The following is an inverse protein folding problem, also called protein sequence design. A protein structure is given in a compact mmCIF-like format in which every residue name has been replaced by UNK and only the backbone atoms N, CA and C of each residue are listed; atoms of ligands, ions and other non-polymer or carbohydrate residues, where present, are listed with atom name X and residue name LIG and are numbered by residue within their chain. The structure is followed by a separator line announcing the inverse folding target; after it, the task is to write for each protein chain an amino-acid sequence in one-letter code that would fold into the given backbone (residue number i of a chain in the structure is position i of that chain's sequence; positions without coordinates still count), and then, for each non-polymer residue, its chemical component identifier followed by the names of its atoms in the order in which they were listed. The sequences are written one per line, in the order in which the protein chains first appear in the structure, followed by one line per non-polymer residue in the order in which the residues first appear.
data_IF_115036803653
#
_entry.id   IF_115036803653
#
_cell.length_a   1.000
_cell.length_b   1.000
_cell.length_c   1.000
_cell.angle_alpha   90.00
_cell.angle_beta   90.00
_cell.angle_gamma   90.00
#
_symmetry.space_group_name_H-M   'P 1'
#
loop_
_entity.id
_entity.type
_entity.pdbx_description
1 polymer ?
#
# COMPACT_ATOMS: atom_id res chain seq x y z
N UNK A 1 31.86 -15.35 -8.86
CA UNK A 1 31.28 -13.62 -9.47
C UNK A 1 29.84 -14.11 -8.88
N UNK A 2 29.61 -13.06 -7.96
CA UNK A 2 28.22 -12.89 -7.49
C UNK A 2 26.95 -12.55 -8.80
N UNK A 3 25.69 -12.99 -8.52
CA UNK A 3 25.16 -12.59 -9.91
C UNK A 3 24.19 -11.13 -9.07
N UNK A 4 24.77 -10.22 -9.92
CA UNK A 4 24.09 -8.98 -9.68
C UNK A 4 23.07 -8.51 -10.43
N UNK A 5 22.22 -9.45 -10.91
CA UNK A 5 20.83 -9.34 -11.09
C UNK A 5 20.01 -9.73 -10.23
N UNK A 6 18.89 -9.40 -9.95
CA UNK A 6 17.33 -9.86 -9.34
C UNK A 6 16.30 -9.75 -10.58
N UNK A 7 15.49 -11.05 -10.33
CA UNK A 7 14.12 -11.11 -11.43
C UNK A 7 13.39 -11.65 -10.15
N UNK A 8 12.32 -10.77 -11.05
CA UNK A 8 10.72 -11.17 -10.40
C UNK A 8 9.64 -11.05 -11.22
N UNK A 9 8.46 -11.71 -10.22
CA UNK A 9 7.29 -11.52 -11.01
C UNK A 9 6.74 -10.16 -10.64
N UNK A 10 6.32 -9.44 -11.63
CA UNK A 10 5.39 -8.36 -10.99
C UNK A 10 4.10 -8.65 -11.80
N UNK A 11 3.03 -7.49 -10.99
CA UNK A 11 1.75 -7.60 -11.65
C UNK A 11 1.51 -5.97 -12.19
N UNK A 12 1.40 -6.35 -13.68
CA UNK A 12 0.71 -4.90 -14.24
C UNK A 12 -0.55 -4.33 -14.20
N UNK A 13 -1.43 -3.79 -14.47
CA UNK A 13 -3.10 -2.93 -13.70
C UNK A 13 -3.87 -3.74 -14.58
N UNK A 14 -3.48 -5.11 -15.67
CA UNK A 14 -4.16 -5.45 -16.49
C UNK A 14 -4.53 -6.90 -15.89
N UNK A 15 -4.17 -7.24 -14.61
CA UNK A 15 -3.27 -8.38 -14.23
C UNK A 15 -2.56 -9.34 -14.34
N UNK A 16 -2.00 -8.94 -15.88
CA UNK A 16 -1.41 -10.14 -16.74
C UNK A 16 0.53 -9.98 -15.64
N UNK A 17 0.88 -11.20 -15.63
CA UNK A 17 2.24 -11.18 -14.80
C UNK A 17 3.34 -10.59 -15.66
N UNK A 18 4.19 -9.90 -15.31
CA UNK A 18 5.34 -9.84 -15.94
C UNK A 18 7.31 -10.30 -15.48
N UNK A 19 7.83 -10.43 -16.42
CA UNK A 19 8.88 -10.67 -15.54
C UNK A 19 9.66 -9.49 -15.88
N UNK A 20 10.25 -9.01 -14.52
CA UNK A 20 10.99 -7.70 -14.28
C UNK A 20 12.38 -8.00 -14.08
N UNK A 21 13.60 -7.33 -14.20
CA UNK A 21 14.98 -7.42 -14.14
C UNK A 21 15.60 -6.03 -13.76
N UNK A 22 16.28 -6.18 -12.71
CA UNK A 22 17.03 -5.34 -12.07
C UNK A 22 18.51 -5.62 -11.64
N UNK A 23 19.58 -4.87 -12.02
CA UNK A 23 20.79 -4.88 -11.87
C UNK A 23 21.62 -3.88 -11.10
N UNK A 24 21.26 -4.70 -9.80
CA UNK A 24 21.42 -4.10 -8.58
C UNK A 24 22.60 -3.17 -8.54
N UNK A 25 24.06 -3.80 -9.14
CA UNK A 25 25.38 -3.33 -9.01
C UNK A 25 26.00 -2.66 -10.34
N UNK A 26 25.47 -1.85 -10.86
CA UNK A 26 25.80 -1.18 -12.41
C UNK A 26 27.23 -1.04 -11.99
N UNK A 27 27.88 -0.99 -12.42
CA UNK A 27 29.59 -0.35 -12.58
C UNK A 27 29.52 0.81 -13.43
N UNK A 28 29.98 2.23 -13.27
CA UNK A 28 30.27 3.36 -13.88
C UNK A 28 30.81 2.94 -15.15
N UNK A 29 30.33 3.60 -16.05
CA UNK A 29 30.60 3.89 -17.47
C UNK A 29 30.65 3.09 -18.60
N UNK A 30 29.28 3.10 -19.36
CA UNK A 30 29.24 2.65 -20.91
C UNK A 30 29.13 0.91 -20.70
N UNK A 31 28.09 0.34 -19.84
CA UNK A 31 27.70 -0.85 -20.25
C UNK A 31 26.27 -0.50 -20.05
N UNK A 32 25.59 -1.29 -21.25
CA UNK A 32 24.48 -1.46 -21.33
C UNK A 32 24.07 -3.17 -21.25
N UNK A 33 22.66 -3.83 -20.66
CA UNK A 33 22.54 -5.19 -20.68
C UNK A 33 21.53 -5.14 -21.43
N UNK A 34 21.14 -6.12 -22.14
CA UNK A 34 20.54 -6.54 -23.30
C UNK A 34 19.74 -7.83 -22.48
N UNK A 35 18.39 -7.49 -22.51
CA UNK A 35 17.88 -8.38 -21.83
C UNK A 35 16.42 -9.15 -22.90
N UNK A 36 16.11 -10.60 -22.68
CA UNK A 36 15.87 -10.97 -23.71
C UNK A 36 14.72 -12.14 -23.42
N UNK A 37 13.99 -11.86 -23.66
CA UNK A 37 12.44 -13.21 -23.11
C UNK A 37 11.50 -13.78 -24.49
N UNK A 38 11.95 -15.23 -24.31
CA UNK A 38 11.55 -15.73 -25.76
C UNK A 38 10.22 -16.39 -25.68
N UNK A 39 9.38 -16.48 -26.29
CA UNK A 39 8.41 -17.65 -26.53
C UNK A 39 8.66 -18.26 -27.87
N UNK A 40 9.43 -19.53 -27.67
CA UNK A 40 9.55 -20.37 -28.49
C UNK A 40 8.43 -20.97 -29.20
N UNK A 41 7.18 -20.93 -28.83
CA UNK A 41 6.23 -21.71 -29.39
C UNK A 41 5.83 -21.00 -29.92
N UNK A 42 5.37 -19.67 -29.88
CA UNK A 42 4.58 -18.61 -30.24
C UNK A 42 5.66 -17.91 -31.39
N UNK A 43 6.74 -17.89 -30.94
CA UNK A 43 8.07 -17.10 -31.77
C UNK A 43 8.33 -15.93 -31.89
N UNK A 44 7.47 -15.56 -30.58
CA UNK A 44 7.89 -14.22 -30.08
C UNK A 44 9.07 -13.88 -29.21
N UNK A 45 9.93 -13.10 -29.54
CA UNK A 45 10.83 -12.75 -29.00
C UNK A 45 10.76 -10.90 -28.54
N UNK A 46 10.71 -10.61 -27.35
CA UNK A 46 11.01 -9.18 -26.50
C UNK A 46 12.30 -9.08 -26.24
N UNK A 47 12.70 -7.92 -26.10
CA UNK A 47 14.13 -7.10 -25.71
C UNK A 47 13.68 -6.17 -25.33
N UNK A 48 14.40 -5.93 -23.88
CA UNK A 48 14.74 -4.74 -23.33
C UNK A 48 16.36 -3.95 -22.65
N UNK A 49 16.68 -2.79 -22.95
CA UNK A 49 17.76 -2.82 -22.24
C UNK A 49 18.08 -1.98 -20.95
N UNK A 50 18.69 -2.61 -19.96
CA UNK A 50 19.23 -1.89 -19.19
C UNK A 50 20.18 -0.82 -19.02
N UNK A 51 20.50 0.47 -18.88
CA UNK A 51 21.16 1.26 -19.41
C UNK A 51 21.78 1.97 -17.69
N UNK A 52 22.68 2.47 -17.28
CA UNK A 52 23.10 3.59 -16.30
C UNK A 52 22.14 4.57 -15.90
N UNK A 53 21.14 5.27 -16.50
CA UNK A 53 20.36 5.78 -16.35
C UNK A 53 18.77 5.43 -16.26
N UNK A 54 18.58 3.70 -16.87
CA UNK A 54 17.34 3.01 -16.11
C UNK A 54 18.14 1.75 -15.59
N UNK A 55 18.30 1.21 -14.33
CA UNK A 55 18.74 0.47 -13.54
C UNK A 55 17.90 -0.90 -13.86
N UNK A 56 16.47 -0.95 -14.61
CA UNK A 56 15.65 -2.21 -14.68
C UNK A 56 14.90 -2.11 -15.34
N UNK A 57 14.24 -3.28 -16.08
CA UNK A 57 13.36 -3.30 -17.24
C UNK A 57 12.55 -4.40 -16.73
N UNK A 58 11.35 -4.44 -17.64
CA UNK A 58 10.09 -5.41 -17.75
C UNK A 58 9.69 -5.85 -19.25
N UNK A 59 10.41 -7.36 -19.69
CA UNK A 59 10.54 -7.47 -20.15
C UNK A 59 9.29 -8.38 -20.80
N UNK A 60 8.04 -8.34 -20.66
CA UNK A 60 6.84 -8.51 -20.90
C UNK A 60 5.67 -9.50 -20.43
N UNK A 61 4.64 -9.74 -20.82
CA UNK A 61 3.41 -10.74 -20.34
C UNK A 61 3.79 -11.83 -20.16
N UNK A 62 3.72 -12.99 -19.45
CA UNK A 62 3.88 -14.58 -18.95
C UNK A 62 2.62 -15.17 -18.43
N UNK A 63 2.40 -16.21 -18.99
CA UNK A 63 1.50 -17.40 -18.56
C UNK A 63 2.04 -17.87 -17.82
N UNK A 64 0.91 -18.23 -16.87
CA UNK A 64 1.07 -19.23 -15.65
C UNK A 64 1.19 -20.93 -16.20
N UNK A 65 2.43 -21.06 -15.35
CA UNK A 65 2.99 -22.19 -15.72
C UNK A 65 3.45 -23.06 -17.31
N UNK A 66 3.63 -21.71 -18.17
CA UNK A 66 4.18 -21.74 -19.28
C UNK A 66 6.11 -21.51 -19.31
N UNK A 67 6.77 -22.37 -19.47
CA UNK A 67 7.84 -22.57 -20.06
C UNK A 67 8.39 -20.66 -20.62
N UNK A 68 9.11 -20.03 -20.52
CA UNK A 68 10.06 -18.86 -20.96
C UNK A 68 11.53 -19.15 -21.01
N UNK A 69 11.64 -18.99 -22.67
CA UNK A 69 13.68 -18.77 -22.38
C UNK A 69 14.42 -17.52 -21.96
N UNK A 70 15.19 -17.37 -21.64
CA UNK A 70 15.75 -16.32 -21.02
C UNK A 70 17.10 -15.92 -21.52
N UNK A 71 17.44 -14.89 -21.63
CA UNK A 71 18.73 -14.55 -22.22
C UNK A 71 19.24 -13.03 -21.75
N UNK A 72 20.09 -12.70 -21.11
CA UNK A 72 20.53 -11.77 -20.65
C UNK A 72 22.09 -11.63 -20.67
N UNK A 73 22.51 -10.40 -21.80
CA UNK A 73 24.13 -10.26 -22.33
C UNK A 73 24.38 -8.97 -21.32
N UNK A 74 25.71 -8.92 -20.52
CA UNK A 74 26.65 -7.94 -20.27
C UNK A 74 27.67 -8.18 -20.36
N UNK A 75 28.01 -7.55 -21.45
CA UNK A 75 29.74 -7.33 -21.93
C UNK A 75 29.88 -8.09 -22.43
N UNK A 76 30.91 -9.49 -21.88
CA UNK A 76 31.27 -10.58 -22.27
C UNK A 76 30.35 -11.91 -22.09
N UNK A 77 30.38 -11.49 -20.88
CA UNK A 77 28.87 -12.52 -20.30
C UNK A 77 27.45 -12.62 -20.91
N UNK A 78 27.17 -14.06 -21.04
CA UNK A 78 26.13 -13.82 -21.30
C UNK A 78 24.85 -15.46 -20.22
N UNK A 79 24.20 -14.86 -20.31
CA UNK A 79 23.62 -15.78 -19.16
C UNK A 79 22.23 -16.20 -19.70
N UNK A 80 21.88 -17.41 -19.82
CA UNK A 80 20.85 -18.14 -20.40
C UNK A 80 19.83 -18.91 -19.38
N UNK A 81 18.98 -19.04 -19.85
CA UNK A 81 18.21 -20.48 -18.62
C UNK A 81 16.63 -20.05 -19.31
N UNK A 82 16.18 -20.95 -18.66
CA UNK A 82 14.35 -20.83 -18.48
C UNK A 82 13.89 -20.34 -17.24
N UNK A 83 12.59 -19.31 -17.29
CA UNK A 83 11.76 -19.06 -16.35
C UNK A 83 10.64 -19.78 -16.48
N UNK A 84 9.58 -19.83 -15.65
CA UNK A 84 8.41 -19.73 -15.39
C UNK A 84 7.56 -18.97 -14.29
N UNK A 85 6.91 -18.67 -14.27
CA UNK A 85 5.71 -17.88 -13.75
C UNK A 85 5.28 -19.00 -13.08
N UNK A 86 4.94 -19.52 -11.56
CA UNK A 86 3.91 -20.41 -10.73
C UNK A 86 3.12 -20.28 -9.79
N UNK A 87 1.60 -20.08 -9.53
CA UNK A 87 0.55 -19.88 -8.84
C UNK A 87 1.15 -20.51 -7.38
N UNK A 88 1.67 -20.03 -6.20
CA UNK A 88 1.05 -21.02 -5.00
C UNK A 88 -0.32 -20.76 -4.96
N UNK A 89 -0.91 -22.14 -4.52
CA UNK A 89 -2.24 -22.44 -4.47
C UNK A 89 -2.79 -22.13 -2.62
N UNK A 90 -1.52 -22.12 -1.88
CA UNK A 90 -2.08 -22.04 -0.71
C UNK A 90 -1.66 -20.18 0.15
N UNK A 91 -1.36 -19.75 -0.96
CA UNK A 91 -1.22 -17.92 -0.49
C UNK A 91 -1.39 -17.33 -1.91
N UNK A 92 -1.92 -17.89 -3.32
CA UNK A 92 -2.80 -16.64 -3.83
C UNK A 92 -0.87 -15.87 -4.76
N UNK A 93 -0.25 -16.23 -4.13
CA UNK A 93 0.83 -15.52 -4.83
C UNK A 93 1.41 -15.91 -5.73
N UNK A 94 2.10 -15.08 -7.07
CA UNK A 94 2.89 -15.93 -8.14
C UNK A 94 4.51 -15.28 -8.35
N UNK A 95 5.27 -16.46 -8.18
CA UNK A 95 6.80 -16.52 -8.01
C UNK A 95 7.00 -16.81 -9.61
N UNK A 96 8.50 -16.49 -10.09
CA UNK A 96 9.38 -16.81 -10.90
C UNK A 96 10.27 -18.50 -9.74
N UNK A 97 9.82 -19.49 -11.14
CA UNK A 97 10.98 -20.36 -11.18
C UNK A 97 11.96 -20.03 -12.22
N UNK A 98 13.40 -20.40 -11.92
CA UNK A 98 14.37 -19.75 -12.86
C UNK A 98 15.65 -20.68 -13.02
N UNK A 99 16.04 -21.35 -13.76
CA UNK A 99 17.00 -21.97 -14.52
C UNK A 99 17.89 -21.31 -14.44
N UNK A 100 19.31 -20.18 -14.62
CA UNK A 100 19.95 -19.74 -15.60
C UNK A 100 21.63 -20.44 -15.45
N UNK A 101 22.09 -20.32 -16.24
CA UNK A 101 23.30 -20.68 -16.73
C UNK A 101 23.99 -19.96 -17.10
N UNK A 102 25.41 -19.68 -16.93
CA UNK A 102 26.14 -18.89 -17.82
C UNK A 102 27.14 -19.60 -19.08
N UNK A 103 26.53 -18.94 -20.26
CA UNK A 103 26.72 -20.13 -22.00
C UNK A 103 28.39 -19.38 -22.25
N UNK A 104 28.89 -20.67 -22.24
CA UNK A 104 30.12 -21.07 -22.45
C UNK A 104 30.50 -20.25 -23.98
N UNK A 105 30.54 -19.36 -24.46
CA UNK A 105 31.41 -18.54 -25.46
C UNK A 105 32.69 -17.71 -25.06
N UNK A 106 33.64 -18.52 -25.04
CA UNK A 106 35.01 -18.13 -25.05
C UNK A 106 35.96 -18.07 -23.42
N UNK A 107 35.82 -18.86 -22.64
CA UNK A 107 36.38 -19.58 -21.86
C UNK A 107 36.28 -21.02 -21.68
N UNK A 108 37.07 -21.54 -21.76
CA UNK A 108 37.09 -23.05 -21.16
C UNK A 108 37.84 -23.12 -20.31
N UNK A 109 36.97 -23.44 -18.60
CA UNK A 109 37.04 -23.80 -17.31
C UNK A 109 35.95 -23.53 -16.32
N UNK A 110 35.65 -24.70 -15.87
CA UNK A 110 34.59 -25.08 -14.72
C UNK A 110 33.54 -24.53 -14.73
N UNK A 111 32.55 -25.46 -15.29
CA UNK A 111 30.80 -25.32 -14.54
C UNK A 111 31.07 -25.50 -13.42
N UNK A 112 31.24 -24.25 -12.79
CA UNK A 112 30.51 -23.83 -11.19
C UNK A 112 28.72 -24.25 -11.97
N UNK A 113 28.54 -25.54 -11.47
CA UNK A 113 27.09 -25.92 -11.36
C UNK A 113 26.68 -24.01 -10.52
N UNK A 114 25.91 -23.25 -10.94
CA UNK A 114 25.17 -22.59 -9.71
C UNK A 114 24.18 -23.09 -9.38
N UNK A 115 24.08 -24.69 -8.75
CA UNK A 115 23.26 -24.80 -8.07
C UNK A 115 23.05 -23.57 -7.34
N UNK A 116 21.82 -22.83 -7.36
CA UNK A 116 21.32 -21.91 -6.63
C UNK A 116 20.84 -23.38 -5.75
N UNK A 117 21.85 -23.26 -4.52
CA UNK A 117 21.53 -24.10 -3.68
C UNK A 117 20.02 -24.47 -3.54
N UNK A 118 19.24 -25.66 -3.21
CA UNK A 118 17.98 -25.83 -2.72
C UNK A 118 18.12 -25.51 -1.12
N UNK A 119 18.44 -24.11 -0.97
CA UNK A 119 17.86 -23.38 -0.48
C UNK A 119 16.62 -23.40 -0.49
N UNK A 120 15.30 -24.45 0.15
CA UNK A 120 14.11 -24.31 -0.34
C UNK A 120 13.94 -23.08 -0.60
N UNK A 121 12.69 -23.81 -1.91
CA UNK A 121 11.85 -22.89 -2.09
C UNK A 121 10.95 -22.17 -0.81
N UNK A 122 11.45 -21.93 -0.13
CA UNK A 122 11.08 -20.75 1.39
C UNK A 122 11.63 -19.73 0.64
N UNK A 123 12.61 -19.59 -0.64
CA UNK A 123 13.26 -18.12 -0.46
C UNK A 123 12.35 -17.03 -1.20
N UNK A 124 10.91 -17.29 -1.32
CA UNK A 124 9.83 -16.77 -1.25
C UNK A 124 8.91 -16.40 0.12
N UNK A 125 9.57 -17.09 1.16
CA UNK A 125 8.95 -17.46 2.51
C UNK A 125 9.59 -15.92 3.33
N UNK A 126 10.58 -14.90 3.51
CA UNK A 126 11.03 -14.18 3.96
C UNK A 126 11.06 -13.09 3.29
N UNK A 127 9.75 -12.76 3.57
CA UNK A 127 9.75 -11.09 3.94
C UNK A 127 10.11 -10.86 5.84
N UNK A 128 10.29 -12.00 6.16
CA UNK A 128 9.86 -11.66 7.67
C UNK A 128 11.41 -11.48 7.96
N UNK A 129 12.59 -11.53 7.29
CA UNK A 129 14.29 -11.15 7.83
C UNK A 129 14.88 -10.63 6.86
N UNK A 130 14.04 -9.77 5.60
CA UNK A 130 15.45 -8.98 5.03
C UNK A 130 15.47 -7.79 5.90
N UNK A 131 16.21 -6.87 5.95
CA UNK A 131 16.72 -5.90 6.74
C UNK A 131 17.29 -5.06 5.54
N UNK A 132 17.21 -4.12 5.96
CA UNK A 132 18.16 -2.96 4.67
C UNK A 132 18.96 -1.63 6.22
N UNK A 133 19.93 -1.61 5.50
CA UNK A 133 21.08 -0.69 6.13
C UNK A 133 21.43 0.27 5.69
N UNK A 134 20.82 1.59 6.24
CA UNK A 134 21.36 2.98 5.60
C UNK A 134 22.81 3.32 5.74
N UNK A 135 23.54 4.12 4.58
CA UNK A 135 24.74 4.24 4.55
C UNK A 135 25.20 6.20 4.54
N UNK A 136 25.77 6.46 4.87
CA UNK A 136 26.97 7.83 4.44
C UNK A 136 28.20 7.51 4.28
N UNK A 137 28.24 7.46 2.92
CA UNK A 137 29.52 7.16 2.81
C UNK A 137 30.01 5.37 3.17
N UNK A 138 30.87 5.47 4.30
CA UNK A 138 31.72 4.20 4.99
C UNK A 138 31.03 3.57 5.72
N UNK A 139 29.95 5.07 6.75
CA UNK A 139 29.81 4.59 7.66
C UNK A 139 27.95 4.43 8.06
N UNK A 140 27.84 3.37 9.07
CA UNK A 140 26.00 3.03 9.02
C UNK A 140 25.76 4.47 9.86
N UNK A 141 24.08 4.51 8.85
CA UNK A 141 23.61 5.43 9.94
C UNK A 141 21.89 4.58 10.52
N UNK A 142 22.21 4.57 12.10
CA UNK A 142 21.40 4.05 12.82
C UNK A 142 21.40 2.51 12.52
N UNK A 143 20.64 1.58 13.17
CA UNK A 143 20.47 0.17 13.08
C UNK A 143 20.05 -0.42 11.66
N UNK A 144 20.04 -1.54 11.52
CA UNK A 144 19.55 -2.29 10.56
C UNK A 144 17.78 -2.09 10.47
N UNK A 145 16.96 -1.92 9.26
CA UNK A 145 15.81 -1.89 9.94
C UNK A 145 15.06 -2.66 9.29
N UNK A 146 14.20 -3.10 9.03
CA UNK A 146 13.16 -4.39 8.50
C UNK A 146 12.25 -3.19 7.72
N UNK A 147 11.74 -1.95 7.40
CA UNK A 147 11.50 -1.51 6.20
C UNK A 147 12.65 -0.77 5.51
N UNK A 148 12.47 -0.90 4.26
CA UNK A 148 13.33 0.15 3.20
C UNK A 148 12.81 1.85 3.44
N UNK A 149 11.56 2.23 3.60
CA UNK A 149 11.71 3.16 3.70
C UNK A 149 12.16 3.65 5.37
N UNK A 150 11.90 2.90 6.69
CA UNK A 150 12.60 3.34 7.25
C UNK A 150 14.29 3.85 7.52
N UNK A 151 14.65 3.13 6.67
CA UNK A 151 15.87 3.27 6.29
C UNK A 151 16.25 4.36 5.35
N UNK A 152 15.53 4.54 4.37
CA UNK A 152 15.87 5.78 3.44
C UNK A 152 15.42 7.14 4.13
N UNK A 153 14.68 6.96 5.07
CA UNK A 153 14.89 7.99 6.23
C UNK A 153 15.27 8.48 7.03
N UNK A 154 16.63 7.33 7.50
CA UNK A 154 18.07 7.76 8.44
C UNK A 154 18.94 8.64 7.51
N UNK A 155 18.71 8.54 5.82
CA UNK A 155 19.58 9.40 5.12
C UNK A 155 19.14 10.59 4.45
N UNK A 156 17.43 11.02 5.12
CA UNK A 156 16.99 12.17 4.20
C UNK A 156 17.66 12.98 4.38
N UNK A 157 18.10 13.84 5.57
CA UNK A 157 18.84 15.18 5.48
C UNK A 157 20.58 14.87 5.28
N UNK A 158 20.95 13.57 4.63
CA UNK A 158 22.04 13.43 4.83
C UNK A 158 22.74 13.40 2.94
N UNK A 159 23.50 13.90 2.57
CA UNK A 159 23.79 14.42 1.49
C UNK A 159 24.38 13.62 0.05
N UNK A 160 24.81 12.10 0.59
CA UNK A 160 25.29 10.76 -0.17
C UNK A 160 25.13 9.45 0.58
N UNK A 161 23.79 9.76 0.75
CA UNK A 161 22.98 8.72 1.71
C UNK A 161 22.87 7.77 0.56
N UNK A 162 22.92 6.05 1.08
CA UNK A 162 22.38 4.67 0.28
C UNK A 162 21.57 4.01 1.55
N UNK A 163 21.00 3.04 0.73
CA UNK A 163 20.20 2.01 1.78
C UNK A 163 20.64 0.66 0.67
N UNK A 164 21.02 -0.14 1.55
CA UNK A 164 21.62 -1.45 0.81
C UNK A 164 20.84 -2.73 1.92
N UNK A 165 20.36 -3.93 0.87
CA UNK A 165 19.80 -4.97 1.50
C UNK A 165 21.07 -5.85 2.39
N UNK A 166 20.56 -6.16 3.69
CA UNK A 166 21.59 -6.68 4.10
C UNK A 166 22.09 -8.08 4.00
N UNK A 167 20.95 -9.05 3.20
CA UNK A 167 21.02 -9.95 2.84
C UNK A 167 21.73 -10.08 1.52
N UNK A 168 21.89 -9.56 0.91
CA UNK A 168 22.90 -9.27 -0.64
C UNK A 168 23.75 -8.92 -0.80
N UNK A 169 23.49 -7.12 0.26
CA UNK A 169 24.48 -6.35 -0.23
C UNK A 169 24.33 -5.15 -0.97
N UNK A 170 22.84 -5.60 -1.50
CA UNK A 170 22.14 -5.01 -3.10
C UNK A 170 22.12 -3.34 -2.39
N UNK A 171 22.04 -2.34 -3.41
CA UNK A 171 21.75 -1.23 -3.18
C UNK A 171 19.89 -1.20 -3.78
N UNK A 172 19.51 -0.40 -3.04
CA UNK A 172 18.14 -0.42 -3.05
C UNK A 172 17.25 1.01 -3.22
N UNK A 173 18.30 2.11 -2.47
CA UNK A 173 18.07 3.37 -2.67
C UNK A 173 19.26 4.40 -2.64
N UNK A 174 19.68 5.12 -3.08
CA UNK A 174 20.73 5.97 -3.37
C UNK A 174 20.36 7.62 -3.71
N UNK A 175 21.37 8.97 -3.52
CA UNK A 175 20.90 9.76 -4.11
C UNK A 175 21.63 10.48 -4.64
N UNK A 176 21.95 9.68 -5.90
CA UNK A 176 23.05 9.80 -7.49
C UNK A 176 22.09 9.74 -8.15
N UNK A 177 20.73 9.08 -8.39
CA UNK A 177 19.57 8.50 -8.85
C UNK A 177 18.62 9.20 -8.98
N UNK A 178 18.10 10.29 -9.90
CA UNK A 178 16.81 10.90 -9.49
C UNK A 178 15.31 10.27 -9.10
N UNK A 179 15.02 9.32 -9.48
CA UNK A 179 13.81 8.24 -9.51
C UNK A 179 14.22 6.98 -9.28
N UNK A 180 13.75 6.54 -7.90
CA UNK A 180 13.66 5.14 -7.58
C UNK A 180 11.98 4.51 -7.83
N UNK A 181 12.29 3.07 -8.24
CA UNK A 181 10.62 2.81 -9.07
C UNK A 181 10.72 1.34 -7.99
N UNK A 182 9.37 1.58 -7.30
CA UNK A 182 8.76 0.64 -6.13
C UNK A 182 7.81 -0.33 -6.83
N UNK A 183 7.12 -1.82 -6.64
CA UNK A 183 5.97 -2.19 -6.28
C UNK A 183 6.10 -2.91 -5.28
N UNK A 184 5.51 -2.04 -4.06
CA UNK A 184 5.17 -2.31 -2.82
C UNK A 184 6.90 -2.33 -2.09
N UNK A 185 7.23 -2.79 -1.51
CA UNK A 185 8.55 -2.86 -0.59
C UNK A 185 9.64 -3.23 -1.78
N UNK A 186 9.64 -3.75 -2.92
CA UNK A 186 10.31 -4.27 -3.49
C UNK A 186 10.86 -3.14 -4.86
N UNK A 187 12.33 -3.36 -5.01
CA UNK A 187 12.51 -2.29 -5.92
C UNK A 187 13.04 -2.30 -7.13
N UNK A 188 12.51 -2.22 -7.85
CA UNK A 188 12.66 -2.37 -9.68
C UNK A 188 13.45 -1.65 -10.59
N UNK A 189 14.51 -0.83 -10.07
CA UNK A 189 15.68 0.07 -10.31
C UNK A 189 14.89 1.33 -10.52
N UNK A 190 16.31 2.50 -10.90
CA UNK A 190 16.41 3.57 -10.38
C UNK A 190 15.74 4.05 -12.05
N UNK A 191 15.07 5.53 -12.33
CA UNK A 191 15.44 5.97 -13.96
C UNK A 191 16.28 8.06 -13.00
N UNK A 192 16.79 8.58 -14.26
CA UNK A 192 16.91 9.98 -14.30
C UNK A 192 15.40 10.61 -14.96
N UNK A 193 15.17 10.35 -16.06
CA UNK A 193 13.56 10.89 -16.71
C UNK A 193 12.79 10.71 -16.02
N UNK A 194 11.90 11.93 -15.58
CA UNK A 194 10.28 11.82 -15.36
C UNK A 194 9.50 11.16 -15.84
N UNK A 195 9.56 10.96 -16.47
CA UNK A 195 8.54 10.12 -18.20
C UNK A 195 8.54 9.14 -17.85
N UNK A 196 10.16 8.02 -17.23
CA UNK A 196 9.78 6.55 -17.45
C UNK A 196 9.74 6.53 -15.73
N UNK A 197 9.68 7.43 -15.10
CA UNK A 197 8.74 7.51 -13.61
C UNK A 197 7.47 7.49 -13.64
N UNK A 198 7.11 8.00 -14.42
CA UNK A 198 4.97 8.28 -14.93
C UNK A 198 5.25 6.83 -15.24
N UNK A 199 6.04 6.29 -16.19
CA UNK A 199 5.01 5.23 -16.70
C UNK A 199 5.28 4.38 -16.04
N UNK A 200 6.50 3.78 -15.22
CA UNK A 200 6.00 3.19 -14.14
C UNK A 200 4.84 3.01 -13.87
N UNK A 201 4.52 3.93 -13.21
CA UNK A 201 3.26 4.49 -12.20
C UNK A 201 2.15 4.21 -13.09
N UNK A 202 1.96 4.22 -14.65
CA UNK A 202 0.86 3.90 -15.37
C UNK A 202 0.98 2.65 -15.56
N UNK A 203 1.89 1.92 -15.76
CA UNK A 203 1.95 0.60 -16.15
C UNK A 203 1.40 -0.67 -15.13
N UNK A 204 2.16 -0.04 -13.97
CA UNK A 204 2.06 -1.48 -13.07
C UNK A 204 1.08 -0.67 -11.57
N UNK A 205 0.22 -2.19 -11.10
CA UNK A 205 0.03 -1.69 -10.03
C UNK A 205 0.45 -1.88 -8.77
N UNK A 206 0.62 -1.03 -7.60
CA UNK A 206 1.06 -1.49 -6.17
C UNK A 206 2.40 -0.28 -6.36
N UNK A 207 2.22 0.45 -7.32
CA UNK A 207 3.60 1.11 -7.65
C UNK A 207 3.95 2.37 -7.46
N UNK A 208 5.00 2.46 -6.99
CA UNK A 208 5.59 4.46 -6.92
C UNK A 208 7.03 4.86 -6.99
N UNK A 209 7.23 5.92 -6.78
CA UNK A 209 8.64 6.29 -7.27
C UNK A 209 9.31 7.27 -5.81
N UNK A 210 9.86 6.99 -5.49
CA UNK A 210 10.68 7.81 -4.54
C UNK A 210 12.02 8.92 -5.13
N UNK A 211 12.09 10.02 -4.86
CA UNK A 211 12.85 10.90 -5.26
C UNK A 211 14.51 10.45 -4.45
N UNK A 212 15.40 10.82 -5.25
CA UNK A 212 16.77 11.12 -4.47
C UNK A 212 16.88 11.98 -2.95
N UNK A 213 15.56 13.17 -3.16
CA UNK A 213 15.83 13.86 -2.16
C UNK A 213 14.96 13.21 -1.04
N UNK A 214 14.52 11.80 -0.83
CA UNK A 214 14.08 10.90 -0.04
C UNK A 214 12.23 11.46 0.05
N UNK A 215 11.87 11.94 -0.84
CA UNK A 215 10.70 12.12 -1.32
C UNK A 215 9.87 11.16 -2.25
N UNK A 216 8.53 11.35 -1.68
CA UNK A 216 7.74 10.13 -2.74
C UNK A 216 7.59 10.90 -4.10
N UNK A 217 7.50 11.06 -5.06
CA UNK A 217 7.54 11.65 -5.97
C UNK A 217 6.01 11.49 -6.58
N UNK A 218 5.65 10.10 -7.11
CA UNK A 218 4.30 9.88 -7.07
C UNK A 218 3.95 8.15 -7.27
N UNK A 219 2.48 7.96 -6.83
CA UNK A 219 1.94 5.98 -7.32
C UNK A 219 0.81 5.94 -8.09
N UNK A 220 0.80 4.77 -7.54
CA UNK A 220 -0.19 4.24 -9.30
C UNK A 220 -1.33 4.70 -8.75
N UNK A 221 -2.02 5.14 -7.57
CA UNK A 221 -3.32 5.78 -7.13
C UNK A 221 -3.65 7.04 -7.78
N UNK A 222 -2.58 8.23 -7.18
CA UNK A 222 -2.65 9.62 -7.41
C UNK A 222 -2.84 9.54 -8.85
N UNK A 223 -1.99 9.22 -10.17
CA UNK A 223 -2.38 9.23 -11.30
C UNK A 223 -3.76 8.47 -11.75
N UNK A 224 -4.29 7.49 -11.49
CA UNK A 224 -5.26 6.92 -11.68
C UNK A 224 -6.88 7.37 -11.52
N UNK A 225 -7.31 7.86 -9.93
CA UNK A 225 -8.04 8.37 -9.69
C UNK A 225 -8.51 9.57 -9.37
N UNK A 226 -7.57 10.24 -9.64
CA UNK A 226 -7.67 12.07 -9.31
C UNK A 226 -7.37 12.56 -10.62
N UNK A 227 -7.31 12.33 -11.68
CA UNK A 227 -6.61 12.89 -13.29
C UNK A 227 -7.94 14.07 -13.53
N UNK A 228 -8.56 14.31 -12.77
CA UNK A 228 -10.13 14.83 -13.12
C UNK A 228 -10.57 15.67 -11.69
N UNK A 229 -9.91 15.43 -10.66
CA UNK A 229 -10.39 16.23 -9.25
C UNK A 229 -9.03 16.59 -8.67
N UNK A 230 -9.36 17.92 -8.46
CA UNK A 230 -8.13 19.11 -7.69
C UNK A 230 -8.23 18.56 -6.16
N UNK A 231 -6.81 17.39 -6.25
CA UNK A 231 -6.76 17.11 -4.85
C UNK A 231 -6.07 18.66 -3.95
N UNK A 232 -6.25 18.55 -3.04
CA UNK A 232 -5.69 20.11 -2.42
C UNK A 232 -4.66 19.35 -1.64
N UNK A 233 -3.69 19.72 -1.64
CA UNK A 233 -2.24 19.46 -0.39
C UNK A 233 -2.32 18.93 0.65
N UNK A 234 -3.50 18.70 1.35
CA UNK A 234 -3.68 18.27 2.43
C UNK A 234 -4.26 16.53 2.42
N UNK A 235 -4.44 16.28 0.97
CA UNK A 235 -5.24 15.01 0.55
C UNK A 235 -3.89 14.45 -0.18
N UNK A 236 -2.49 15.19 -0.49
CA UNK A 236 -1.42 14.30 -0.95
C UNK A 236 -1.27 13.69 0.26
N UNK A 237 -0.32 12.46 -0.33
CA UNK A 237 0.42 12.05 1.29
C UNK A 237 1.59 12.45 1.93
N UNK A 238 2.14 13.52 1.96
CA UNK A 238 3.28 14.14 2.65
C UNK A 238 2.18 14.40 4.19
N UNK A 239 0.88 14.89 4.59
CA UNK A 239 0.80 15.56 5.25
C UNK A 239 -0.49 14.46 6.89
N UNK A 240 -0.69 13.65 6.07
CA UNK A 240 -1.16 12.66 7.39
C UNK A 240 -1.47 10.89 6.74
N UNK A 241 -0.63 10.25 5.94
CA UNK A 241 0.09 8.99 6.16
C UNK A 241 -1.31 8.14 6.31
N UNK A 242 -2.56 8.53 5.96
CA UNK A 242 -3.39 7.55 6.26
C UNK A 242 -4.00 6.62 5.34
N UNK A 243 -4.52 5.26 4.99
CA UNK A 243 -4.98 4.61 3.97
C UNK A 243 -6.34 4.94 4.58
N UNK A 244 -7.62 5.11 3.41
CA UNK A 244 -8.82 5.43 3.87
C UNK A 244 -9.53 4.40 2.49
N UNK A 245 -10.50 3.66 2.65
CA UNK A 245 -11.34 3.50 1.71
C UNK A 245 -12.96 4.12 2.17
N UNK A 246 -13.62 5.14 1.38
CA UNK A 246 -14.79 5.63 0.98
C UNK A 246 -15.69 4.97 -0.27
N UNK A 247 -17.16 5.40 0.47
CA UNK A 247 -18.05 5.18 -0.30
C UNK A 247 -19.16 5.83 -0.03
N UNK A 248 -19.50 6.57 -1.47
CA UNK A 248 -20.28 7.81 -1.34
C UNK A 248 -21.55 7.64 -2.11
N UNK A 249 -22.79 8.12 -1.76
CA UNK A 249 -23.89 8.43 -2.68
C UNK A 249 -23.78 10.48 -2.42
N UNK A 250 -24.22 11.07 -3.68
CA UNK A 250 -24.21 12.47 -3.57
C UNK A 250 -25.05 13.23 -3.38
N UNK A 251 -25.45 14.00 -2.47
CA UNK A 251 -26.59 14.91 -2.85
C UNK A 251 -28.33 14.58 -2.46
N UNK A 252 -28.45 13.46 -2.22
CA UNK A 252 -29.81 13.01 -2.40
C UNK A 252 -30.41 13.49 -0.70
N UNK A 253 -29.87 14.45 -0.31
CA UNK A 253 -30.63 14.80 1.23
C UNK A 253 -30.63 13.76 2.42
N UNK A 254 -30.29 12.82 2.61
CA UNK A 254 -30.38 11.90 3.38
C UNK A 254 -30.03 12.71 4.80
N UNK A 255 -30.54 12.03 5.91
CA UNK A 255 -30.40 12.70 7.03
C UNK A 255 -29.85 11.48 7.97
N UNK A 256 -30.25 10.03 8.17
CA UNK A 256 -29.70 8.94 8.74
C UNK A 256 -29.04 7.68 8.09
N UNK A 257 -28.04 7.53 8.15
CA UNK A 257 -27.21 6.47 7.71
C UNK A 257 -27.25 5.32 8.96
N UNK A 258 -26.99 3.80 8.39
CA UNK A 258 -26.61 2.94 9.38
C UNK A 258 -25.85 1.59 8.57
N UNK A 259 -25.12 0.75 9.47
CA UNK A 259 -24.05 -0.17 9.08
C UNK A 259 -24.18 -1.10 10.06
N UNK A 260 -23.99 -2.41 10.16
CA UNK A 260 -23.38 -3.26 10.90
C UNK A 260 -21.83 -3.50 10.10
N UNK A 261 -21.40 -3.68 11.06
CA UNK A 261 -19.51 -3.94 10.95
C UNK A 261 -19.34 -5.01 12.02
N UNK A 262 -18.63 -6.10 10.82
CA UNK A 262 -18.00 -7.12 11.50
C UNK A 262 -16.83 -7.22 12.23
N UNK A 263 -16.35 -6.55 13.25
CA UNK A 263 -14.84 -6.04 13.79
C UNK A 263 -14.98 -7.74 14.16
N UNK A 264 -15.71 -8.28 14.72
CA UNK A 264 -15.17 -9.59 15.32
C UNK A 264 -14.38 -10.66 13.99
N UNK A 265 -14.36 -10.44 13.01
CA UNK A 265 -13.61 -10.93 11.85
C UNK A 265 -12.47 -10.11 11.43
N UNK A 266 -12.45 -9.03 11.73
CA UNK A 266 -11.34 -8.06 12.01
C UNK A 266 -10.09 -8.61 12.10
N UNK A 267 -8.55 -8.57 11.77
CA UNK A 267 -7.64 -8.32 12.39
C UNK A 267 -6.80 -6.98 12.20
N UNK A 268 -6.23 -7.16 13.26
CA UNK A 268 -5.27 -5.38 13.45
C UNK A 268 -3.71 -5.55 13.62
N UNK A 269 -2.98 -5.16 12.81
CA UNK A 269 -1.85 -5.31 13.79
C UNK A 269 -1.40 -4.01 13.43
N UNK A 270 -0.37 -3.32 14.97
CA UNK A 270 0.08 -1.86 14.63
C UNK A 270 1.42 -1.88 14.05
N UNK A 271 1.73 -0.88 13.86
CA UNK A 271 3.10 -0.92 12.94
C UNK A 271 4.55 -1.44 14.14
N UNK A 272 5.55 -1.69 13.66
CA UNK A 272 6.42 -2.17 14.00
C UNK A 272 7.18 -1.28 14.55
N UNK A 273 7.41 -0.56 14.29
CA UNK A 273 7.72 1.02 14.33
C UNK A 273 7.24 1.96 15.92
N UNK A 274 8.43 1.54 17.03
CA UNK A 274 7.34 2.15 17.97
C UNK A 274 7.53 3.76 18.16
N UNK A 275 8.29 3.98 17.47
CA UNK A 275 8.31 5.69 17.25
C UNK A 275 6.72 5.98 16.24
N UNK A 276 5.19 4.95 16.04
CA UNK A 276 4.63 5.46 15.06
C UNK A 276 3.36 4.81 15.35
N UNK A 277 2.44 5.70 16.21
CA UNK A 277 1.33 5.16 16.66
C UNK A 277 0.47 4.76 15.25
N UNK A 278 -0.68 4.04 15.08
CA UNK A 278 -1.45 3.74 14.32
C UNK A 278 -2.58 4.16 15.03
N UNK A 279 -3.53 4.56 14.31
CA UNK A 279 -5.36 4.86 14.56
C UNK A 279 -5.93 4.23 13.94
N UNK A 280 -6.47 2.82 13.82
CA UNK A 280 -7.44 2.19 13.13
C UNK A 280 -9.08 2.65 13.82
N UNK A 281 -9.56 3.43 12.23
CA UNK A 281 -11.14 3.83 12.26
C UNK A 281 -12.26 2.95 11.30
N UNK A 282 -13.55 2.80 11.82
CA UNK A 282 -14.80 2.09 11.22
C UNK A 282 -15.72 3.63 11.66
N UNK A 283 -16.04 3.93 10.42
CA UNK A 283 -16.83 5.57 11.13
C UNK A 283 -17.86 5.67 9.58
N UNK A 284 -18.67 6.30 9.87
CA UNK A 284 -20.05 6.92 8.94
C UNK A 284 -19.15 8.34 9.08
N UNK A 285 -19.39 8.81 7.94
CA UNK A 285 -19.13 10.28 7.60
C UNK A 285 -20.12 10.90 6.67
N UNK A 286 -19.96 12.40 7.27
CA UNK A 286 -21.28 13.10 6.36
C UNK A 286 -21.00 14.32 5.98
N UNK A 287 -20.80 14.83 4.69
CA UNK A 287 -20.17 15.83 4.19
C UNK A 287 -21.57 17.22 3.32
N UNK A 288 -21.15 18.19 3.67
CA UNK A 288 -21.51 19.35 2.98
C UNK A 288 -20.26 20.47 2.15
N UNK A 289 -20.59 21.34 1.80
CA UNK A 289 -19.85 22.14 1.13
C UNK A 289 -18.93 23.17 2.78
N UNK A 290 -19.65 23.03 3.67
CA UNK A 290 -19.22 23.51 4.99
C UNK A 290 -18.68 22.73 5.77
N UNK A 291 -19.12 21.84 6.19
CA UNK A 291 -18.88 20.86 7.39
C UNK A 291 -18.72 19.28 7.23
N UNK A 292 -18.03 19.12 7.02
CA UNK A 292 -17.68 17.48 7.69
C UNK A 292 -17.88 16.73 8.77
N UNK A 293 -18.62 15.93 9.17
CA UNK A 293 -18.84 14.94 10.27
C UNK A 293 -19.03 13.67 10.52
N UNK A 294 -17.47 13.42 10.96
CA UNK A 294 -17.49 11.79 11.00
C UNK A 294 -17.73 11.41 12.62
N UNK A 295 -18.57 10.04 12.49
CA UNK A 295 -18.41 9.42 13.64
C UNK A 295 -18.30 8.34 13.62
N UNK A 296 -17.86 6.94 14.30
CA UNK A 296 -18.08 5.91 14.32
C UNK A 296 -16.76 5.25 15.85
N UNK A 297 -15.69 4.62 15.36
CA UNK A 297 -15.09 3.67 15.99
C UNK A 297 -13.48 4.22 15.79
N UNK A 298 -12.66 4.56 17.22
CA UNK A 298 -11.47 4.31 16.84
C UNK A 298 -10.28 2.99 17.46
N UNK A 299 -9.66 2.79 17.41
CA UNK A 299 -9.24 1.35 18.25
C UNK A 299 -7.67 2.22 17.56
N UNK A 300 -6.60 2.52 19.00
CA UNK A 300 -5.62 3.12 19.16
C UNK A 300 -4.73 2.16 19.84
N UNK A 301 -4.06 0.53 18.66
CA UNK A 301 -3.21 -0.74 18.89
C UNK A 301 -2.09 -0.42 19.94
N UNK A 302 -1.85 1.26 20.07
CA UNK A 302 -0.52 1.15 21.17
C UNK A 302 -1.31 1.62 22.47
N UNK A 303 -2.24 1.24 23.17
CA UNK A 303 -2.76 0.83 23.96
C UNK A 303 -3.46 -0.39 24.40
N UNK A 304 -4.52 -0.98 23.74
CA UNK A 304 -4.88 -2.05 23.94
C UNK A 304 -5.87 -2.76 23.35
N UNK A 305 -5.21 -2.24 21.83
CA UNK A 305 -6.32 -2.42 20.61
C UNK A 305 -8.00 -2.63 20.78
N UNK A 306 -8.17 -1.63 21.99
CA UNK A 306 -9.86 -1.91 22.42
C UNK A 306 -10.18 -0.42 21.53
N UNK A 307 -11.91 -0.67 21.05
CA UNK A 307 -12.24 -0.30 20.07
C UNK A 307 -13.93 1.05 20.89
N UNK A 308 -13.58 2.36 20.73
CA UNK A 308 -13.63 3.35 21.35
C UNK A 308 -14.76 4.24 20.48
N UNK A 309 -15.77 4.80 20.53
CA UNK A 309 -16.70 5.88 20.36
C UNK A 309 -15.78 7.25 20.05
N UNK A 310 -15.88 7.75 18.57
CA UNK A 310 -15.09 8.94 18.20
C UNK A 310 -16.05 9.26 17.15
N UNK A 311 -15.47 10.89 17.18
CA UNK A 311 -15.93 11.94 16.35
C UNK A 311 -15.00 13.04 15.85
N UNK A 312 -15.44 13.39 14.62
CA UNK A 312 -14.55 14.87 14.24
C UNK A 312 -15.87 15.68 13.69
N UNK A 313 -16.02 16.53 13.46
CA UNK A 313 -16.34 18.03 13.28
C UNK A 313 -15.37 18.62 12.46
N UNK A 314 -15.00 18.59 11.29
CA UNK A 314 -14.17 19.15 10.52
C UNK A 314 -14.66 20.63 9.90
N UNK A 315 -13.79 21.80 9.71
CA UNK A 315 -14.05 23.40 9.15
C UNK A 315 -14.67 24.00 10.58
N UNK A 316 -13.95 23.71 11.72
CA UNK A 316 -13.40 25.32 12.43
C UNK A 316 -11.86 24.68 13.23
N UNK A 317 -11.99 25.88 14.26
CA UNK A 317 -10.83 25.91 15.22
C UNK A 317 -10.20 24.50 15.51
N UNK A 318 -10.53 23.57 16.20
CA UNK A 318 -10.78 22.28 16.53
C UNK A 318 -10.67 21.15 16.16
N UNK A 319 -10.49 21.04 14.60
CA UNK A 319 -10.84 19.78 13.70
C UNK A 319 -9.70 18.77 14.60
N UNK A 320 -10.49 17.35 14.48
CA UNK A 320 -9.31 16.11 14.93
C UNK A 320 -10.65 15.48 15.71
N UNK A 321 -10.29 14.15 15.29
CA UNK A 321 -11.12 12.60 15.87
C UNK A 321 -10.71 12.95 17.92
N UNK A 322 -12.20 13.30 18.43
CA UNK A 322 -12.21 13.05 19.57
C UNK A 322 -12.81 11.72 19.97
N UNK A 323 -12.24 11.27 21.21
CA UNK A 323 -12.54 9.63 21.41
C UNK A 323 -13.74 10.00 22.75
N UNK A 324 -14.32 8.90 22.73
CA UNK A 324 -15.27 8.76 24.42
C UNK A 324 -14.40 7.83 25.52
N UNK A 325 -14.57 7.92 26.63
CA UNK A 325 -13.69 6.81 27.25
C UNK A 325 -14.70 5.69 27.63
N UNK A 326 -15.50 5.36 26.58
CA UNK A 326 -16.66 4.16 26.84
C UNK A 326 -15.88 3.15 25.89
N UNK A 327 -15.82 1.98 26.15
CA UNK A 327 -15.06 0.59 25.87
C UNK A 327 -16.75 -0.20 24.93
N UNK A 328 -16.47 0.27 23.43
CA UNK A 328 -17.13 -0.63 22.67
C UNK A 328 -17.11 -1.97 22.15
N UNK A 329 -15.85 -2.37 22.10
CA UNK A 329 -15.34 -3.41 21.50
C UNK A 329 -13.97 -3.68 22.67
N UNK A 330 -13.71 -4.67 23.46
CA UNK A 330 -12.58 -5.28 24.02
C UNK A 330 -11.81 -6.50 22.37
N UNK A 331 -10.29 -5.99 22.60
CA UNK A 331 -9.82 -6.65 21.91
C UNK A 331 -8.62 -7.95 22.73
N UNK A 332 -8.34 -9.00 22.02
CA UNK A 332 -6.90 -9.79 22.72
C UNK A 332 -5.80 -9.91 22.13
N UNK A 333 -4.88 -10.20 22.23
CA UNK A 333 -3.72 -9.41 21.16
C UNK A 333 -3.38 -11.34 21.52
N UNK A 334 -2.78 -11.71 20.29
CA UNK A 334 -2.22 -12.91 19.83
C UNK A 334 -0.97 -13.02 19.75
N UNK A 335 -0.36 -14.13 20.14
CA UNK A 335 1.21 -14.51 19.45
C UNK A 335 1.76 -13.64 18.04
N UNK A 336 1.15 -13.45 17.66
CA UNK A 336 1.81 -12.81 16.27
C UNK A 336 1.78 -11.02 16.23
N UNK A 337 1.19 -10.52 17.26
CA UNK A 337 0.79 -9.51 17.54
C UNK A 337 -0.49 -8.80 17.27
N UNK A 338 -1.37 -9.30 16.42
CA UNK A 338 -2.55 -8.86 16.02
C UNK A 338 -3.50 -8.78 16.87
N UNK A 339 -4.01 -7.76 17.16
CA UNK A 339 -5.18 -7.60 18.19
C UNK A 339 -6.57 -7.93 17.27
N UNK A 340 -7.22 -9.09 18.24
CA UNK A 340 -8.85 -9.83 17.53
C UNK A 340 -9.69 -8.94 18.35
N UNK A 341 -10.63 -8.22 17.80
CA UNK A 341 -11.93 -7.62 18.46
C UNK A 341 -12.82 -8.84 18.95
N UNK A 342 -13.65 -8.80 20.08
CA UNK A 342 -14.33 -9.86 20.45
C UNK A 342 -16.16 -9.80 19.85
N UNK A 343 -16.00 -8.74 19.32
CA UNK A 343 -17.36 -8.60 18.81
C UNK A 343 -17.51 -7.83 17.48
N UNK A 344 -18.67 -8.06 17.04
CA UNK A 344 -19.34 -6.92 16.16
C UNK A 344 -19.86 -5.70 16.70
N UNK A 345 -20.65 -4.39 15.66
CA UNK A 345 -20.79 -2.95 16.03
C UNK A 345 -21.59 -2.98 14.82
N UNK A 346 -22.80 -2.34 15.08
CA UNK A 346 -24.16 -1.89 14.86
C UNK A 346 -23.84 0.22 15.01
N UNK A 347 -23.87 0.50 14.15
CA UNK A 347 -23.34 2.03 13.96
C UNK A 347 -25.01 2.82 13.31
N UNK A 348 -25.34 3.63 13.84
CA UNK A 348 -26.43 4.58 13.12
C UNK A 348 -25.91 5.95 13.57
N UNK A 349 -26.58 6.53 12.61
CA UNK A 349 -26.14 8.39 12.57
C UNK A 349 -27.33 8.65 11.93
N UNK A 350 -28.09 9.65 12.81
CA UNK A 350 -29.31 10.33 12.41
C UNK A 350 -29.01 11.89 12.75
N UNK A 351 -29.67 12.87 11.97
CA UNK A 351 -29.56 14.29 12.38
C UNK A 351 -31.28 14.26 12.62
N UNK A 352 -31.29 15.52 13.44
CA UNK A 352 -32.81 16.24 13.61
C UNK A 352 -32.87 17.21 12.86
N UNK A 353 -34.06 17.94 12.43
CA UNK A 353 -34.52 19.00 12.49
C UNK A 353 -34.10 20.32 12.72
N UNK A 354 -33.43 20.13 13.82
CA UNK A 354 -32.81 21.42 14.79
C UNK A 354 -31.18 20.96 14.16
N UNK A 355 -30.60 20.21 13.40
CA UNK A 355 -29.25 20.15 13.45
C UNK A 355 -28.24 19.65 14.67
N UNK A 356 -29.21 18.49 15.33
CA UNK A 356 -28.49 17.87 16.33
C UNK A 356 -28.15 16.76 15.92
N UNK A 357 -26.85 16.13 16.52
CA UNK A 357 -26.05 15.01 16.00
C UNK A 357 -26.58 13.79 17.00
N UNK A 358 -26.89 12.95 16.88
CA UNK A 358 -27.30 11.44 17.49
C UNK A 358 -26.22 10.86 16.83
N UNK A 359 -25.59 9.86 17.51
CA UNK A 359 -24.89 8.62 17.00
C UNK A 359 -25.09 7.37 18.48
N UNK A 360 -25.48 6.07 17.82
CA UNK A 360 -25.61 4.94 18.03
C UNK A 360 -25.01 4.38 17.88
N UNK A 361 -24.38 3.72 19.20
CA UNK A 361 -23.66 2.10 18.68
C UNK A 361 -24.15 1.48 19.67
N UNK A 362 -24.01 -0.06 18.96
CA UNK A 362 -25.28 -0.69 19.97
C UNK A 362 -26.11 -0.82 20.71
N UNK A 363 -26.97 0.49 20.43
CA UNK A 363 -27.82 0.81 21.11
C UNK A 363 -27.42 2.14 22.04
N UNK A 364 -26.49 2.47 22.58
CA UNK A 364 -26.35 3.38 23.29
C UNK A 364 -25.87 4.34 22.38
N UNK A 365 -26.77 5.72 22.76
CA UNK A 365 -26.58 7.07 22.43
C UNK A 365 -25.63 8.03 22.75
N UNK A 366 -25.30 8.56 21.61
CA UNK A 366 -24.14 9.59 22.05
C UNK A 366 -24.66 10.87 21.27
N UNK A 367 -25.16 11.77 22.02
CA UNK A 367 -25.35 13.33 21.63
C UNK A 367 -24.10 14.33 21.13
N UNK A 368 -23.96 15.09 20.36
CA UNK A 368 -23.05 16.00 19.92
C UNK A 368 -24.03 17.12 19.36
N UNK A 369 -23.99 17.62 20.43
CA UNK A 369 -24.66 19.16 20.42
C UNK A 369 -23.82 20.39 19.64
N UNK A 370 -24.05 20.76 18.43
CA UNK A 370 -23.14 21.57 17.44
C UNK A 370 -23.50 23.01 17.47
N UNK A 371 -23.22 24.18 17.96
CA UNK A 371 -23.76 25.64 17.13
C UNK A 371 -23.42 26.21 15.94
N UNK A 372 -23.05 25.18 15.32
CA UNK A 372 -22.07 25.54 14.11
C UNK A 372 -23.68 25.45 12.89
N UNK A 373 -24.02 26.69 12.41
CA UNK A 373 -25.03 27.01 10.96
C UNK A 373 -25.21 25.76 9.94
N UNK A 374 -23.63 25.92 9.48
CA UNK A 374 -23.58 25.33 8.75
C UNK A 374 -23.97 23.12 8.71
N UNK A 375 -24.16 22.78 9.71
CA UNK A 375 -24.28 21.79 10.45
C UNK A 375 -26.21 21.53 10.09
N UNK A 376 -26.76 22.43 10.19
CA UNK A 376 -28.30 22.81 9.76
C UNK A 376 -28.68 22.24 8.29
N UNK A 377 -27.49 22.71 6.85
CA UNK A 377 -28.13 22.37 5.63
C UNK A 377 -28.28 20.36 6.05
N UNK A 378 -29.30 20.20 4.96
CA UNK A 378 -30.23 19.35 4.70
C UNK A 378 -29.43 18.20 3.73
N UNK A 379 -28.70 18.94 2.33
CA UNK A 379 -27.86 18.48 1.28
C UNK A 379 -26.68 17.93 1.96
N UNK A 380 -26.59 16.76 1.73
CA UNK A 380 -25.84 16.34 2.69
C UNK A 380 -25.38 14.83 2.03
N UNK A 381 -23.85 14.43 1.71
CA UNK A 381 -23.38 13.25 1.06
C UNK A 381 -23.22 12.19 2.65
N UNK A 382 -23.64 11.20 2.27
CA UNK A 382 -23.37 9.77 3.42
C UNK A 382 -21.85 9.16 3.38
N UNK A 383 -21.16 8.76 3.60
CA UNK A 383 -20.33 7.98 3.49
C UNK A 383 -19.40 6.75 4.73
N UNK A 384 -19.54 5.56 3.88
CA UNK A 384 -19.28 4.23 5.01
C UNK A 384 -17.88 4.45 4.86
N UNK A 385 -16.92 4.64 5.87
CA UNK A 385 -15.40 4.18 5.42
C UNK A 385 -14.49 3.54 6.52
N UNK A 386 -13.62 3.21 6.23
CA UNK A 386 -12.74 2.50 7.13
C UNK A 386 -11.51 2.89 6.65
N UNK A 387 -10.70 3.22 7.92
CA UNK A 387 -9.02 3.96 7.97
C UNK A 387 -7.92 3.21 8.48
N UNK A 388 -7.01 3.51 8.32
CA UNK A 388 -6.09 3.02 9.44
C UNK A 388 -4.95 3.94 9.31
N UNK A 389 -4.65 4.78 9.75
CA UNK A 389 -3.47 6.44 9.96
C UNK A 389 -2.66 6.12 10.80
N UNK A 390 -1.67 7.00 10.82
CA UNK A 390 -0.75 6.73 11.50
C UNK A 390 -0.51 8.24 12.27
N UNK A 391 -0.07 8.34 13.29
CA UNK A 391 -0.29 9.04 14.63
C UNK A 391 0.80 10.22 14.45
N UNK A 392 1.00 11.11 13.65
CA UNK A 392 1.82 12.10 13.52
C UNK A 392 1.46 13.26 14.59
N UNK A 393 3.14 12.83 15.41
CA UNK A 393 3.09 13.87 16.55
C UNK A 393 3.45 15.30 16.21
N UNK A 394 3.88 16.20 17.11
CA UNK A 394 3.42 17.95 16.98
C UNK A 394 4.91 18.24 16.13
N UNK A 395 6.20 17.17 16.24
CA UNK A 395 7.55 17.48 15.86
C UNK A 395 7.52 17.09 14.82
N UNK A 396 5.96 16.45 14.05
CA UNK A 396 6.52 15.23 12.93
C UNK A 396 5.96 16.51 11.67
N UNK A 397 5.05 17.57 11.90
CA UNK A 397 4.90 18.78 10.68
C UNK A 397 6.34 18.43 9.55
N UNK A 398 7.34 18.60 10.17
CA UNK A 398 8.98 18.92 9.38
C UNK A 398 9.45 17.66 8.91
N UNK A 399 9.06 16.38 9.10
CA UNK A 399 9.57 15.00 9.31
C UNK A 399 8.71 14.39 8.26
N UNK A 400 8.08 14.68 7.47
CA UNK A 400 7.35 14.06 6.12
C UNK A 400 8.18 12.93 5.52
N UNK A 401 8.58 11.80 5.96
CA UNK A 401 8.81 10.64 4.95
C UNK A 401 8.08 10.16 3.98
N UNK A 402 8.22 9.68 2.93
CA UNK A 402 7.27 9.08 2.03
C UNK A 402 6.84 8.37 1.92
N UNK A 403 7.04 7.31 2.96
CA UNK A 403 6.43 6.09 3.25
C UNK A 403 6.76 5.71 4.89
N UNK A 404 5.14 5.30 5.43
CA UNK A 404 5.43 5.01 6.73
C UNK A 404 4.71 3.33 6.63
N UNK A 405 4.86 2.65 5.57
CA UNK A 405 4.24 1.48 5.67
C UNK A 405 5.05 0.27 6.32
N UNK A 406 5.03 0.09 7.15
CA UNK A 406 5.34 -1.08 8.39
C UNK A 406 4.80 -2.26 8.57
N UNK A 407 5.11 -3.22 8.62
CA UNK A 407 4.05 -4.53 8.80
C UNK A 407 2.64 -4.87 9.54
N UNK A 408 2.22 -3.38 9.69
CA UNK A 408 1.01 -3.02 10.28
C UNK A 408 -0.17 -3.32 9.30
N UNK A 409 -1.49 -3.88 9.36
CA UNK A 409 -2.82 -3.90 8.71
C UNK A 409 -4.14 -4.05 9.61
N UNK A 410 -4.86 -3.53 8.73
CA UNK A 410 -6.38 -3.82 9.54
C UNK A 410 -7.32 -4.32 8.09
N UNK A 411 -7.22 -6.08 8.24
CA UNK A 411 -7.81 -6.49 7.06
C UNK A 411 -9.20 -7.39 7.66
N UNK A 412 -10.08 -7.85 6.93
CA UNK A 412 -11.57 -8.47 7.00
C UNK A 412 -12.46 -7.40 7.82
N UNK A 413 -11.83 -5.66 7.30
CA UNK A 413 -13.50 -5.58 7.94
C UNK A 413 -14.26 -5.21 6.55
N UNK A 414 -15.79 -6.20 7.94
CA UNK A 414 -16.68 -7.06 7.09
C UNK A 414 -18.02 -5.54 7.14
N UNK A 415 -18.73 -4.58 6.28
CA UNK A 415 -19.35 -3.70 6.09
C UNK A 415 -20.73 -4.41 5.58
N UNK A 416 -21.86 -4.58 6.32
CA UNK A 416 -22.85 -5.15 6.40
C UNK A 416 -24.26 -4.53 6.80
N UNK A 417 -25.35 -4.62 5.94
CA UNK A 417 -26.84 -4.01 6.29
C UNK A 417 -26.51 -2.86 6.42
N UNK A 418 -25.89 -2.18 5.18
CA UNK A 418 -25.48 -0.27 5.48
C UNK A 418 -27.05 -0.28 4.53
N UNK A 419 -27.53 1.13 5.21
CA UNK A 419 -28.51 1.46 5.07
C UNK A 419 -29.00 3.06 5.05
N UNK A 420 -28.92 3.96 4.13
CA UNK A 420 -29.38 4.97 3.97
C UNK A 420 -31.26 5.99 4.05
N UNK A 421 -31.25 7.08 4.75
CA UNK A 421 -32.45 7.89 4.93
C UNK A 421 -32.59 8.78 4.77
N UNK A 422 -33.74 9.36 3.99
CA UNK A 422 -34.38 11.05 4.28
C UNK A 422 -35.10 10.93 5.62
N UNK A 423 -35.71 9.99 5.98
CA UNK A 423 -36.63 10.01 6.91
C UNK A 423 -36.40 8.24 7.27
N UNK A 424 -36.96 8.16 8.87
CA UNK A 424 -37.24 6.51 8.55
C UNK A 424 -38.68 5.80 7.61
N UNK A 425 -38.41 4.85 7.22
CA UNK A 425 -37.25 3.93 7.39
C UNK A 425 -36.34 4.04 6.43
N UNK A 426 -35.03 3.68 6.60
CA UNK A 426 -33.83 3.79 5.63
C UNK A 426 -33.65 2.99 4.57
N UNK A 427 -33.52 3.22 3.21
CA UNK A 427 -33.54 2.23 2.46
C UNK A 427 -31.81 1.48 2.24
N UNK A 428 -32.11 0.05 1.78
CA UNK A 428 -30.36 -0.79 1.62
C UNK A 428 -29.59 0.37 0.66
N UNK A 429 -28.36 0.61 1.28
CA UNK A 429 -27.21 0.66 0.06
C UNK A 429 -26.95 -0.50 -0.12
N UNK A 430 -26.48 -0.20 -1.74
CA UNK A 430 -25.67 -1.38 -2.72
C UNK A 430 -24.91 -1.17 -3.23
N UNK A 431 -23.86 -1.62 -2.96
CA UNK A 431 -22.23 -1.63 -3.73
C UNK A 431 -22.50 -1.71 -4.55
N UNK A 432 -23.32 -2.27 -5.18
CA UNK A 432 -23.09 -2.93 -7.54
C UNK A 432 -23.95 -1.67 -7.60
N UNK A 433 -24.75 -0.77 -7.17
CA UNK A 433 -25.55 0.61 -7.96
C UNK A 433 -24.51 0.90 -8.56
N UNK A 434 -25.04 1.45 -9.69
CA UNK A 434 -24.32 2.74 -10.55
C UNK A 434 -24.65 3.87 -10.04
N UNK A 435 -25.76 4.22 -8.96
CA UNK A 435 -25.56 5.38 -8.26
C UNK A 435 -24.32 5.53 -7.19
N UNK A 436 -23.26 4.72 -6.87
CA UNK A 436 -22.81 4.70 -6.73
C UNK A 436 -21.49 6.28 -7.31
N UNK A 437 -21.19 7.21 -6.34
CA UNK A 437 -20.81 8.37 -7.17
C UNK A 437 -19.37 8.81 -6.69
N UNK A 438 -18.96 8.10 -5.51
CA UNK A 438 -17.72 8.28 -5.21
C UNK A 438 -17.00 6.98 -4.35
N UNK A 439 -15.99 6.37 -5.63
CA UNK A 439 -15.53 5.68 -4.66
C UNK A 439 -13.74 6.03 -4.60
N UNK A 440 -13.52 6.06 -3.12
CA UNK A 440 -11.56 7.01 -2.98
C UNK A 440 -11.11 5.79 -2.24
N UNK A 441 -10.31 5.05 -2.83
CA UNK A 441 -9.45 4.20 -2.02
C UNK A 441 -8.11 4.67 -1.88
N UNK A 442 -7.52 5.28 -1.24
CA UNK A 442 -6.72 6.06 -0.69
C UNK A 442 -5.64 5.41 -0.30
N UNK A 443 -4.62 5.54 -1.61
CA UNK A 443 -3.47 4.49 -1.37
C UNK A 443 -4.04 2.49 -1.92
N UNK A 444 -4.27 2.72 -2.97
CA UNK A 444 -4.67 1.69 -3.49
C UNK A 444 -3.88 0.62 -3.49
N UNK A 445 -2.45 0.54 -3.02
CA UNK A 445 -1.39 0.03 -3.34
C UNK A 445 -1.05 -0.88 -2.40
N UNK A 446 -1.79 -0.66 -1.34
CA UNK A 446 -2.12 -0.96 0.33
C UNK A 446 -3.81 -1.55 0.67
N UNK A 447 -4.76 -1.26 -0.26
CA UNK A 447 -6.08 -2.08 0.34
C UNK A 447 -6.36 -2.36 -0.78
N UNK A 448 -7.28 -3.53 -0.34
CA UNK A 448 -8.10 -4.46 -1.39
C UNK A 448 -9.59 -4.22 -0.80
N UNK A 449 -10.59 -4.57 -1.45
CA UNK A 449 -11.56 -4.34 -1.42
C UNK A 449 -12.61 -5.43 -2.35
N UNK A 450 -13.97 -6.38 -1.45
CA UNK A 450 -14.46 -7.29 -2.55
C UNK A 450 -16.15 -7.17 -2.25
N UNK A 451 -16.84 -6.82 -2.68
CA UNK A 451 -18.05 -6.11 -2.46
C UNK A 451 -19.38 -7.21 -3.37
N UNK A 452 -20.35 -7.45 -2.88
CA UNK A 452 -21.80 -8.38 -3.23
C UNK A 452 -22.56 -7.75 -2.67
N UNK A 453 -23.64 -7.11 -3.51
CA UNK A 453 -24.75 -6.53 -2.86
C UNK A 453 -24.59 -5.25 -1.90
N UNK A 454 -24.90 -6.01 -0.59
CA UNK A 454 -24.99 -4.99 0.57
C UNK A 454 -23.63 -5.52 1.26
N UNK A 455 -22.89 -6.40 1.34
CA UNK A 455 -21.67 -6.41 1.86
C UNK A 455 -20.57 -6.20 1.22
N UNK A 456 -19.52 -5.43 2.10
CA UNK A 456 -18.29 -5.49 2.09
C UNK A 456 -17.59 -5.69 2.50
N UNK A 457 -16.19 -6.58 1.87
CA UNK A 457 -15.14 -6.70 2.79
C UNK A 457 -13.85 -5.54 2.73
N UNK A 458 -13.03 -5.33 3.65
CA UNK A 458 -12.33 -3.69 3.18
C UNK A 458 -10.69 -4.10 3.67
N UNK A 459 -9.92 -4.35 2.86
CA UNK A 459 -8.75 -4.66 3.59
C UNK A 459 -7.66 -3.94 3.33
N UNK A 460 -6.85 -3.39 4.34
CA UNK A 460 -5.85 -2.23 4.68
C UNK A 460 -4.69 -2.91 5.05
N UNK A 461 -3.28 -2.96 4.20
CA UNK A 461 -2.65 -3.97 4.34
C UNK A 461 -1.11 -3.15 3.87
N UNK A 462 0.35 -2.97 4.59
CA UNK A 462 1.51 -2.50 3.81
C UNK A 462 2.44 -3.27 3.17
N UNK A 463 2.00 -4.52 3.35
CA UNK A 463 3.07 -5.26 2.11
C UNK A 463 2.22 -6.79 1.19
N UNK A 464 2.54 -7.13 0.48
CA UNK A 464 2.21 -8.01 -0.80
C UNK A 464 2.51 -9.10 0.54
N UNK A 465 2.54 -9.46 1.19
CA UNK A 465 2.29 -11.05 2.10
C UNK A 465 0.72 -10.75 2.72
N UNK A 466 -0.11 -9.82 2.47
CA UNK A 466 -0.96 -9.54 3.14
C UNK A 466 -1.97 -9.51 2.30
N UNK A 467 -1.81 -9.49 0.74
CA UNK A 467 -2.97 -9.03 -0.28
C UNK A 467 -4.63 -9.89 -0.52
N UNK A 468 -4.19 -10.83 0.40
CA UNK A 468 -5.50 -12.31 0.30
C UNK A 468 -5.30 -12.76 -0.36
#
# INVERSE_FOLDING_TARGET
MKVDFQMDCITNKNQEYMVAITHLNMQEESKTVDCFLEDLENNTLLHETITPENTGVTLGAVELEKAYHIRIEEAENIYVGEVTAHKNAEKETVFLDTNIYISPAKRQAKVARITLEKAEVESQRAATNVKYQAYVGSYKEGAAQKSLFAAIELIRTKANGVVKRTDTGATVFDKNSDYHKYQFTAYYGSCNEPKEAEKWIEDFAYSHVIKKDCHLYDNSFISQTMSGVKVEAWNKEPDNGGYVVKYANMWLGYRTGSATVNLSQARLKASTNSKQGCNAFVYISTQSDDVTVDFGLICSPHSNGNWYPCYNIAGGENAGFKKFDDVIVTSTKNSSGEYLPNKDVTMQYTFDEKGNIFFTVNGKTYTIESSKTGIKKFDRSFLFMTSYVPILGESSKDKQTPDFRNDGYFRNVVWKNCKLGKTTPNVPFNYNSSNRSLYLEYNTDCCSTNHSGTTEVVNIFYDREYTE
#
